data_IF_171927432088
#
_entry.id   IF_171927432088
#
_cell.length_a   1.000
_cell.length_b   1.000
_cell.length_c   1.000
_cell.angle_alpha   90.00
_cell.angle_beta   90.00
_cell.angle_gamma   90.00
#
_symmetry.space_group_name_H-M   'P 1'
#
loop_
_entity.id
_entity.type
_entity.pdbx_description
1 polymer ?
#
# COMPACT_ATOMS: atom_id res chain seq x y z
N UNK A 1 -42.13 17.87 10.71
CA UNK A 1 -41.02 18.34 10.57
C UNK A 1 -40.16 19.66 10.71
N UNK A 2 -40.41 20.46 10.88
CA UNK A 2 -39.87 21.75 11.60
C UNK A 2 -39.52 21.23 12.70
N UNK A 3 -40.22 20.54 13.66
CA UNK A 3 -39.89 20.44 15.34
C UNK A 3 -38.58 19.46 15.46
N UNK A 4 -39.13 18.22 14.68
CA UNK A 4 -37.56 17.49 14.77
C UNK A 4 -36.66 17.57 14.13
N UNK A 5 -36.61 18.97 13.11
CA UNK A 5 -34.95 19.28 13.17
C UNK A 5 -35.07 20.64 13.78
N UNK A 6 -35.76 21.03 14.81
CA UNK A 6 -35.22 22.21 15.59
C UNK A 6 -34.92 21.08 17.03
N UNK A 7 -35.19 20.31 17.80
CA UNK A 7 -34.59 19.23 18.25
C UNK A 7 -33.43 18.78 17.62
N UNK A 8 -33.12 18.21 17.01
CA UNK A 8 -32.00 17.81 16.43
C UNK A 8 -30.64 18.54 16.29
N UNK A 9 -31.09 19.92 16.08
CA UNK A 9 -30.04 20.92 15.78
C UNK A 9 -30.09 21.00 17.73
N UNK A 10 -30.66 21.14 18.72
CA UNK A 10 -30.05 21.40 20.14
C UNK A 10 -29.65 19.97 20.44
N UNK A 11 -29.79 18.50 20.02
CA UNK A 11 -28.89 17.46 20.35
C UNK A 11 -28.20 17.59 19.73
N UNK A 12 -27.69 17.89 18.16
CA UNK A 12 -26.43 18.03 17.79
C UNK A 12 -25.39 19.05 18.75
N UNK A 13 -25.84 20.94 19.15
CA UNK A 13 -25.50 21.67 19.68
C UNK A 13 -25.01 21.15 21.30
N UNK A 14 -25.84 20.40 21.89
CA UNK A 14 -26.01 19.66 23.27
C UNK A 14 -24.28 18.78 23.06
N UNK A 15 -25.03 17.95 22.44
CA UNK A 15 -23.45 16.91 21.98
C UNK A 15 -22.56 17.28 21.91
N UNK A 16 -22.12 18.11 21.11
CA UNK A 16 -20.72 19.28 20.65
C UNK A 16 -20.73 19.43 21.84
N UNK A 17 -21.53 20.00 22.97
CA UNK A 17 -20.70 20.65 24.17
C UNK A 17 -20.44 19.76 25.30
N UNK A 18 -20.81 18.44 25.04
CA UNK A 18 -20.43 17.75 25.97
C UNK A 18 -19.42 16.95 25.64
N UNK A 19 -18.84 16.70 23.97
CA UNK A 19 -17.77 16.18 23.62
C UNK A 19 -16.49 17.29 23.84
N UNK A 20 -17.10 18.72 23.71
CA UNK A 20 -16.31 19.62 24.46
C UNK A 20 -15.51 19.57 25.80
N UNK A 21 -16.85 19.68 26.70
CA UNK A 21 -16.43 19.50 28.32
C UNK A 21 -15.25 18.22 28.81
N UNK A 22 -15.76 17.45 27.81
CA UNK A 22 -15.15 15.97 27.77
C UNK A 22 -13.54 16.31 27.74
N UNK A 23 -13.15 16.92 26.30
CA UNK A 23 -11.94 17.10 25.98
C UNK A 23 -11.12 18.27 26.90
N UNK A 24 -12.21 19.11 27.33
CA UNK A 24 -11.35 20.08 27.96
C UNK A 24 -11.42 19.51 29.58
N UNK A 25 -11.56 18.86 29.90
CA UNK A 25 -11.45 17.95 31.07
C UNK A 25 -10.40 16.74 31.25
N UNK A 26 -9.60 16.31 30.18
CA UNK A 26 -8.30 15.83 30.32
C UNK A 26 -7.45 16.18 30.85
N UNK A 27 -7.38 15.27 31.76
CA UNK A 27 -5.45 15.92 32.58
C UNK A 27 -4.28 15.85 31.87
N UNK A 28 -4.48 15.14 30.85
CA UNK A 28 -3.35 15.35 29.78
C UNK A 28 -2.85 16.70 29.12
N UNK A 29 -3.91 18.23 29.33
CA UNK A 29 -3.82 19.35 28.64
C UNK A 29 -2.53 19.83 29.69
N UNK A 30 -2.49 19.28 31.08
CA UNK A 30 -1.50 19.87 32.16
C UNK A 30 0.02 19.80 31.79
N UNK A 31 0.59 21.07 31.36
CA UNK A 31 1.70 21.24 31.48
C UNK A 31 2.76 20.36 32.54
N UNK A 32 2.93 18.78 31.82
CA UNK A 32 3.61 17.93 32.43
C UNK A 32 5.09 18.80 32.29
N UNK A 33 5.76 18.95 33.78
CA UNK A 33 7.27 19.58 34.19
C UNK A 33 8.40 18.87 33.53
N UNK A 34 7.80 17.63 33.32
CA UNK A 34 9.05 16.58 33.19
C UNK A 34 8.55 15.37 31.65
N UNK A 35 9.70 15.48 30.98
CA UNK A 35 9.25 15.26 29.18
C UNK A 35 8.83 13.08 29.51
N UNK A 36 8.19 12.50 29.08
CA UNK A 36 7.59 11.20 29.16
C UNK A 36 9.07 10.69 28.87
N UNK A 37 9.20 9.02 29.84
CA UNK A 37 10.02 8.62 29.68
C UNK A 37 9.56 6.93 28.92
N UNK A 38 10.99 6.49 28.22
CA UNK A 38 10.26 5.18 26.84
C UNK A 38 9.53 4.45 27.41
N UNK A 39 9.68 4.52 28.89
CA UNK A 39 8.80 3.54 29.38
C UNK A 39 7.19 3.85 30.06
N UNK A 40 6.99 5.18 30.12
CA UNK A 40 5.97 5.56 30.41
C UNK A 40 5.23 5.68 28.87
N UNK A 41 5.71 6.08 27.76
CA UNK A 41 5.24 6.00 26.69
C UNK A 41 4.72 4.52 26.14
N UNK A 42 5.19 3.54 26.14
CA UNK A 42 5.38 2.35 26.14
C UNK A 42 4.03 1.51 27.01
N UNK A 43 3.92 2.16 27.80
CA UNK A 43 3.05 2.07 29.05
C UNK A 43 1.71 2.49 28.59
N UNK A 44 1.71 4.11 27.82
CA UNK A 44 0.68 4.74 27.23
C UNK A 44 -0.03 4.20 26.05
N UNK A 45 1.16 3.68 24.59
CA UNK A 45 0.73 3.01 23.53
C UNK A 45 -0.15 2.06 23.65
N UNK A 46 0.29 0.98 25.01
CA UNK A 46 0.13 -0.50 24.84
C UNK A 46 -1.18 -0.60 25.95
N UNK A 47 -1.05 0.36 26.85
CA UNK A 47 -2.43 -0.23 27.72
C UNK A 47 -3.46 0.97 27.57
N UNK A 48 -2.92 2.27 27.91
CA UNK A 48 -4.46 3.35 27.94
C UNK A 48 -4.87 3.61 25.94
N UNK A 49 -3.91 3.55 25.11
CA UNK A 49 -4.21 4.20 23.62
C UNK A 49 -4.22 2.65 23.27
N UNK A 50 -4.39 1.29 23.72
CA UNK A 50 -3.96 -0.04 23.01
C UNK A 50 -5.75 -0.17 21.99
N UNK A 51 -6.76 0.57 21.85
CA UNK A 51 -7.72 0.68 20.59
C UNK A 51 -6.94 1.18 19.56
N UNK A 52 -6.49 2.30 19.91
CA UNK A 52 -5.93 3.45 18.73
C UNK A 52 -4.83 2.95 18.21
N UNK A 53 -3.98 2.23 18.72
CA UNK A 53 -2.97 1.33 18.51
C UNK A 53 -3.06 0.50 17.56
N UNK A 54 -3.94 -0.75 17.58
CA UNK A 54 -4.24 -1.54 17.06
C UNK A 54 -4.52 -1.03 15.67
N UNK A 55 -5.97 0.23 15.56
CA UNK A 55 -6.63 0.82 14.30
C UNK A 55 -4.92 1.32 13.85
N UNK A 56 -4.17 1.78 14.02
CA UNK A 56 -2.77 2.32 13.52
C UNK A 56 -2.28 1.35 12.83
N UNK A 57 -1.83 0.36 13.60
CA UNK A 57 -1.10 -0.63 13.14
C UNK A 57 -1.98 -1.58 11.53
N UNK A 58 -3.22 -1.71 11.74
CA UNK A 58 -3.98 -1.82 10.36
C UNK A 58 -3.68 -0.98 9.44
N UNK A 59 -4.03 0.40 9.62
CA UNK A 59 -3.78 1.42 8.69
C UNK A 59 -2.40 1.01 7.86
N UNK A 60 -1.66 1.40 8.64
CA UNK A 60 -0.06 0.72 8.38
C UNK A 60 -0.18 -0.35 7.75
N UNK A 61 -0.57 -1.71 8.01
CA UNK A 61 -1.08 -2.69 7.02
C UNK A 61 -1.44 -2.49 5.31
N UNK A 62 -2.18 -1.64 5.65
CA UNK A 62 -3.50 -1.41 4.55
C UNK A 62 -2.14 -0.73 3.45
N UNK A 63 -1.41 0.60 4.57
CA UNK A 63 -0.57 1.23 3.68
C UNK A 63 0.68 -0.03 2.54
N UNK A 64 1.23 -0.72 3.64
CA UNK A 64 2.11 -1.38 3.31
C UNK A 64 1.39 -2.49 2.26
N UNK A 65 0.57 -2.46 2.13
CA UNK A 65 -0.24 -3.86 1.12
C UNK A 65 -0.43 -2.88 -0.25
N UNK A 66 -1.02 -1.64 0.14
CA UNK A 66 -0.65 -0.78 -1.19
C UNK A 66 0.60 -0.15 -1.94
N UNK A 67 1.28 0.08 -1.15
CA UNK A 67 2.85 0.15 -1.67
C UNK A 67 3.29 -0.50 -2.42
N UNK A 68 3.29 -2.34 -1.96
CA UNK A 68 3.40 -3.48 -2.63
C UNK A 68 2.72 -3.60 -3.88
N UNK A 69 2.04 -3.20 -3.90
CA UNK A 69 0.62 -3.62 -5.12
C UNK A 69 1.39 -2.17 -6.52
N UNK A 70 1.54 -0.79 -6.15
CA UNK A 70 2.26 0.26 -6.93
C UNK A 70 3.64 -0.50 -7.40
N UNK A 71 4.18 -1.13 -6.83
CA UNK A 71 5.65 -1.52 -7.39
C UNK A 71 5.46 -2.43 -8.20
N UNK A 72 4.49 -3.73 -7.70
CA UNK A 72 4.11 -4.51 -8.43
C UNK A 72 3.72 -4.18 -9.56
N UNK A 73 2.21 -3.11 -10.13
CA UNK A 73 1.89 -2.59 -10.95
C UNK A 73 3.04 -2.38 -12.22
N UNK A 74 4.03 -1.29 -11.73
CA UNK A 74 5.30 -0.78 -12.86
C UNK A 74 6.04 -2.09 -13.13
N UNK A 75 6.19 -2.92 -12.33
CA UNK A 75 7.04 -4.15 -13.02
C UNK A 75 6.39 -4.96 -13.71
N UNK A 76 4.85 -5.87 -13.33
CA UNK A 76 4.23 -5.57 -14.65
C UNK A 76 3.85 -4.90 -16.06
N UNK A 77 3.80 -3.55 -15.55
CA UNK A 77 3.77 -2.78 -17.41
C UNK A 77 5.49 -3.12 -18.06
N UNK A 78 6.52 -2.86 -16.87
CA UNK A 78 7.71 -3.09 -17.53
C UNK A 78 8.20 -4.30 -18.71
N UNK A 79 7.66 -5.50 -17.58
CA UNK A 79 7.38 -6.68 -18.35
C UNK A 79 6.60 -6.91 -19.60
N UNK A 80 5.45 -6.29 -19.47
CA UNK A 80 4.63 -6.48 -20.59
C UNK A 80 5.15 -5.95 -21.82
N UNK A 81 5.59 -4.75 -21.79
CA UNK A 81 6.45 -3.83 -22.65
C UNK A 81 7.97 -4.79 -23.34
N UNK A 82 8.31 -5.46 -22.21
CA UNK A 82 9.77 -6.51 -22.55
C UNK A 82 9.58 -7.37 -23.25
N UNK A 83 8.12 -7.82 -23.00
CA UNK A 83 7.95 -9.39 -23.64
C UNK A 83 6.86 -9.20 -24.65
N UNK A 84 6.58 -7.45 -25.04
CA UNK A 84 6.30 -7.58 -26.92
C UNK A 84 5.32 -8.22 -27.12
N UNK A 85 4.26 -7.86 -26.21
CA UNK A 85 2.58 -8.35 -26.54
C UNK A 85 2.12 -8.72 -28.39
N UNK A 86 2.97 -9.92 -28.12
CA UNK A 86 2.65 -10.95 -29.02
C UNK A 86 2.51 -13.04 -28.22
N UNK A 87 1.98 -12.50 -27.11
CA UNK A 87 1.13 -14.08 -26.65
C UNK A 87 0.23 -14.73 -27.46
N UNK A 88 1.03 -15.46 -28.97
CA UNK A 88 0.12 -16.37 -29.32
C UNK A 88 -0.50 -17.56 -28.19
N UNK A 89 -1.93 -17.56 -27.55
CA UNK A 89 -2.53 -17.90 -27.07
C UNK A 89 -1.61 -19.86 -26.80
N UNK A 90 -1.24 -20.26 -25.79
CA UNK A 90 -0.38 -21.52 -25.86
C UNK A 90 -1.81 -22.55 -26.16
N UNK A 91 -1.42 -23.42 -27.42
CA UNK A 91 -2.31 -24.37 -27.57
C UNK A 91 -1.92 -25.76 -26.22
N UNK A 92 -3.15 -26.10 -25.62
CA UNK A 92 -3.52 -26.66 -23.78
C UNK A 92 -2.42 -27.52 -24.20
N UNK A 93 -1.15 -27.87 -23.64
CA UNK A 93 -0.76 -29.42 -23.76
C UNK A 93 0.89 -29.50 -23.95
N UNK A 94 1.51 -28.43 -23.48
CA UNK A 94 3.29 -28.53 -23.91
C UNK A 94 3.86 -27.49 -22.90
N UNK A 95 5.31 -28.02 -21.92
CA UNK A 95 5.78 -26.99 -21.30
C UNK A 95 6.75 -26.26 -21.83
N UNK A 96 7.10 -24.96 -21.38
CA UNK A 96 7.63 -23.75 -21.38
C UNK A 96 9.04 -23.83 -22.18
N UNK A 97 10.13 -25.21 -21.36
CA UNK A 97 11.37 -25.14 -21.66
C UNK A 97 11.99 -25.66 -23.08
N UNK A 98 11.16 -26.43 -23.99
CA UNK A 98 11.29 -27.02 -25.44
C UNK A 98 11.16 -25.83 -26.59
N UNK A 99 11.02 -24.63 -26.32
CA UNK A 99 11.27 -23.32 -27.28
C UNK A 99 12.26 -22.26 -27.39
N UNK A 100 13.21 -22.78 -26.43
CA UNK A 100 14.50 -21.92 -26.93
C UNK A 100 15.18 -22.73 -28.27
N UNK A 101 15.00 -21.42 -29.43
CA UNK A 101 15.68 -21.83 -30.73
C UNK A 101 16.72 -21.27 -30.27
N UNK A 102 17.54 -22.44 -30.77
CA UNK A 102 19.02 -22.77 -30.58
C UNK A 102 19.07 -22.24 -31.90
N UNK A 103 20.41 -21.14 -32.25
CA UNK A 103 20.38 -19.99 -33.11
C UNK A 103 21.16 -21.20 -34.23
N UNK A 104 21.00 -21.66 -35.54
CA UNK A 104 21.50 -22.56 -36.46
C UNK A 104 22.36 -21.34 -37.25
N UNK A 105 24.15 -21.97 -37.24
CA UNK A 105 24.84 -21.99 -38.21
C UNK A 105 25.76 -20.75 -38.24
N UNK A 106 26.89 -20.12 -37.97
CA UNK A 106 27.21 -19.03 -38.67
C UNK A 106 28.37 -20.17 -39.11
N UNK A 107 28.27 -19.78 -40.43
CA UNK A 107 29.02 -20.50 -41.47
C UNK A 107 29.04 -20.02 -43.07
N UNK A 108 30.05 -19.56 -43.32
CA UNK A 108 30.14 -19.08 -45.12
C UNK A 108 31.01 -19.72 -45.61
N UNK A 109 31.51 -21.11 -46.13
CA UNK A 109 32.54 -21.98 -46.79
C UNK A 109 32.38 -20.63 -48.02
N UNK A 110 33.86 -20.49 -47.99
CA UNK A 110 34.20 -19.69 -49.20
C UNK A 110 33.85 -19.81 -50.60
N UNK A 111 34.06 -19.19 -51.56
CA UNK A 111 34.28 -19.27 -52.92
C UNK A 111 34.35 -17.84 -53.88
N UNK A 112 35.44 -17.05 -54.33
CA UNK A 112 36.21 -17.58 -55.32
C UNK A 112 35.96 -16.35 -56.63
N UNK A 113 37.36 -15.83 -57.14
CA UNK A 113 37.54 -15.10 -58.41
C UNK A 113 37.79 -13.74 -58.05
N UNK A 114 38.98 -12.75 -57.75
CA UNK A 114 39.63 -12.16 -58.99
C UNK A 114 38.62 -11.09 -59.30
N UNK A 115 39.13 -9.92 -59.79
CA UNK A 115 40.08 -9.76 -60.44
C UNK A 115 40.32 -8.00 -60.68
N UNK A 116 41.67 -7.55 -60.42
CA UNK A 116 42.14 -6.38 -60.54
C UNK A 116 41.85 -4.56 -60.03
#
# INVERSE_FOLDING_TARGET
MRAVGFLARIGVTALVLVLLSEIMAYDGWSESSQPPTTSSFAIAILDDWNMMTVVLGLLLSMAMIGASYLVRDERLANLTWDLGQEVETPKIGLPPAAARPMSPAGLPEGNGGEEE
#
